data_IF_030763627377
#
_entry.id   IF_030763627377
#
_cell.length_a   1.000
_cell.length_b   1.000
_cell.length_c   1.000
_cell.angle_alpha   90.00
_cell.angle_beta   90.00
_cell.angle_gamma   90.00
#
_symmetry.space_group_name_H-M   'P 1'
#
loop_
_entity.id
_entity.type
_entity.pdbx_description
1 polymer ?
#
# COMPACT_ATOMS: atom_id res chain seq x y z
N UNK A 1 -14.66 -48.76 41.41
CA UNK A 1 -15.33 -48.68 40.18
C UNK A 1 -15.62 -47.57 39.38
N UNK A 2 -15.18 -46.65 39.31
CA UNK A 2 -15.48 -45.57 39.22
C UNK A 2 -15.31 -45.04 37.77
N UNK A 3 -16.28 -44.36 37.38
CA UNK A 3 -17.11 -43.92 36.52
C UNK A 3 -16.14 -42.94 35.75
N UNK A 4 -15.97 -43.49 34.23
CA UNK A 4 -15.27 -42.29 33.17
C UNK A 4 -16.88 -41.28 32.71
N UNK A 5 -16.13 -39.87 33.02
CA UNK A 5 -16.31 -38.82 32.37
C UNK A 5 -16.40 -37.45 33.06
N UNK A 6 -15.48 -36.60 32.24
CA UNK A 6 -15.35 -35.34 31.93
C UNK A 6 -14.38 -34.84 31.33
N UNK A 7 -14.16 -35.16 30.16
CA UNK A 7 -13.32 -34.20 29.06
C UNK A 7 -13.96 -33.87 28.27
N UNK A 8 -15.28 -32.88 28.85
CA UNK A 8 -16.18 -32.13 27.75
C UNK A 8 -15.82 -30.67 28.56
N UNK A 9 -14.63 -30.43 28.80
CA UNK A 9 -14.87 -28.73 28.89
C UNK A 9 -13.71 -28.09 28.28
N UNK A 10 -13.63 -28.35 27.02
CA UNK A 10 -12.54 -27.89 25.92
C UNK A 10 -13.51 -27.76 24.74
N UNK A 11 -14.15 -26.57 24.47
CA UNK A 11 -14.65 -26.45 22.81
C UNK A 11 -15.51 -25.09 22.85
N UNK A 12 -14.45 -24.16 22.07
CA UNK A 12 -15.77 -23.22 21.20
C UNK A 12 -16.21 -21.84 22.53
N UNK A 13 -14.91 -20.71 23.12
CA UNK A 13 -15.74 -19.83 22.46
C UNK A 13 -16.13 -19.03 20.88
N UNK A 14 -17.34 -19.54 20.64
CA UNK A 14 -17.18 -19.10 19.49
C UNK A 14 -16.68 -18.28 18.80
N UNK A 15 -15.98 -18.14 18.13
CA UNK A 15 -15.35 -16.97 17.07
C UNK A 15 -15.91 -16.85 16.40
N UNK A 16 -17.24 -15.30 16.81
CA UNK A 16 -17.94 -15.19 16.22
C UNK A 16 -17.62 -13.97 15.21
N UNK A 17 -16.61 -14.68 14.20
CA UNK A 17 -16.69 -14.29 12.61
C UNK A 17 -17.36 -12.85 12.05
N UNK A 18 -18.51 -13.33 12.29
CA UNK A 18 -19.38 -12.91 11.00
C UNK A 18 -19.82 -11.61 12.13
N UNK A 19 -20.21 -11.50 13.42
CA UNK A 19 -20.32 -10.13 14.24
C UNK A 19 -18.65 -9.55 13.70
N UNK A 20 -17.84 -9.81 14.02
CA UNK A 20 -16.33 -9.04 14.03
C UNK A 20 -16.54 -8.14 12.39
N UNK A 21 -16.71 -9.19 11.38
CA UNK A 21 -16.69 -8.67 10.23
C UNK A 21 -18.02 -7.71 10.00
N UNK A 22 -19.26 -7.89 10.74
CA UNK A 22 -20.47 -7.54 10.55
C UNK A 22 -19.46 -5.45 11.10
N UNK A 23 -19.08 -5.59 12.29
CA UNK A 23 -18.61 -4.73 13.35
C UNK A 23 -17.94 -3.41 12.12
N UNK A 24 -16.85 -4.49 11.76
CA UNK A 24 -15.64 -3.66 10.85
C UNK A 24 -16.24 -3.14 9.44
N UNK A 25 -17.54 -3.53 9.14
CA UNK A 25 -18.54 -3.37 8.05
C UNK A 25 -18.33 -4.09 6.97
N UNK A 26 -17.16 -5.02 7.23
CA UNK A 26 -17.05 -5.79 5.62
C UNK A 26 -18.34 -6.37 4.80
N UNK A 27 -18.39 -6.07 3.22
CA UNK A 27 -19.14 -6.18 2.23
C UNK A 27 -18.73 -6.23 1.21
N UNK A 28 -18.93 -8.16 0.88
CA UNK A 28 -18.21 -9.14 -0.06
C UNK A 28 -18.67 -8.36 -1.50
N UNK A 29 -19.54 -7.43 -1.97
CA UNK A 29 -20.17 -7.33 -3.22
C UNK A 29 -19.38 -5.82 -3.40
N UNK A 30 -18.88 -4.93 -2.98
CA UNK A 30 -18.07 -3.80 -2.69
C UNK A 30 -16.53 -4.29 -2.40
N UNK A 31 -15.97 -5.74 -2.09
CA UNK A 31 -14.55 -5.93 -1.33
C UNK A 31 -13.85 -6.74 -2.67
N UNK A 32 -12.68 -6.26 -3.00
CA UNK A 32 -12.21 -7.68 -3.54
C UNK A 32 -11.56 -8.55 -2.73
N UNK A 33 -11.82 -9.04 -1.47
CA UNK A 33 -11.67 -10.37 -0.69
C UNK A 33 -13.16 -11.19 -0.64
N UNK A 34 -13.29 -12.23 -1.09
CA UNK A 34 -14.14 -13.02 -0.72
C UNK A 34 -14.29 -13.14 1.00
N UNK A 35 -15.83 -13.29 0.98
CA UNK A 35 -15.83 -13.77 2.57
C UNK A 35 -15.24 -14.59 3.64
N UNK A 36 -14.56 -16.12 2.67
CA UNK A 36 -13.47 -16.63 3.47
C UNK A 36 -11.94 -16.26 3.34
N UNK A 37 -11.75 -15.37 2.44
CA UNK A 37 -10.65 -14.64 2.49
C UNK A 37 -10.75 -13.93 4.11
N UNK A 38 -11.68 -13.02 3.81
CA UNK A 38 -12.19 -12.14 5.04
C UNK A 38 -12.06 -12.78 6.91
N UNK A 39 -12.89 -13.70 6.34
CA UNK A 39 -12.56 -14.38 7.58
C UNK A 39 -11.42 -15.22 8.32
N UNK A 40 -10.82 -15.80 7.11
CA UNK A 40 -9.31 -15.84 7.48
C UNK A 40 -8.44 -14.67 8.01
N UNK A 41 -8.43 -13.87 7.49
CA UNK A 41 -7.29 -12.67 7.79
C UNK A 41 -8.14 -11.88 9.21
N UNK A 42 -9.10 -12.09 9.41
CA UNK A 42 -9.76 -11.55 10.84
C UNK A 42 -9.35 -12.15 11.87
N UNK A 43 -9.20 -14.00 11.53
CA UNK A 43 -8.72 -14.56 12.53
C UNK A 43 -7.35 -14.63 12.65
N UNK A 44 -6.65 -14.23 11.67
CA UNK A 44 -5.13 -14.46 11.93
C UNK A 44 -4.64 -12.98 12.51
N UNK A 45 -5.41 -11.55 11.83
CA UNK A 45 -4.85 -10.56 12.67
C UNK A 45 -4.91 -10.52 14.06
N UNK A 46 -6.22 -11.52 14.69
CA UNK A 46 -6.23 -11.70 16.29
C UNK A 46 -5.52 -12.93 16.71
N UNK A 47 -4.50 -13.27 15.94
CA UNK A 47 -3.44 -14.09 16.55
C UNK A 47 -3.78 -15.44 16.32
N UNK A 48 -4.56 -15.56 16.25
CA UNK A 48 -5.33 -17.18 15.62
C UNK A 48 -4.46 -18.15 14.82
N UNK A 49 -3.81 -19.58 15.19
CA UNK A 49 -3.15 -20.25 14.08
C UNK A 49 -3.77 -20.99 13.25
N UNK A 50 -2.82 -21.08 12.17
CA UNK A 50 -3.88 -21.73 11.02
C UNK A 50 -4.66 -23.22 11.42
N UNK A 51 -4.25 -23.67 11.86
CA UNK A 51 -4.81 -25.07 12.22
C UNK A 51 -5.81 -25.05 13.53
N UNK A 52 -5.94 -23.69 14.15
CA UNK A 52 -7.15 -23.43 15.23
C UNK A 52 -8.51 -22.88 13.87
N UNK A 53 -7.91 -21.72 13.35
CA UNK A 53 -8.93 -21.53 12.02
C UNK A 53 -9.43 -22.73 11.15
N UNK A 54 -8.44 -23.56 10.67
CA UNK A 54 -8.96 -25.00 9.69
C UNK A 54 -10.20 -26.00 11.05
N UNK A 55 -9.64 -25.97 12.21
CA UNK A 55 -10.34 -26.77 12.55
C UNK A 55 -11.95 -25.58 12.48
N UNK A 56 -11.96 -24.26 13.11
CA UNK A 56 -13.09 -23.51 13.08
C UNK A 56 -13.83 -23.49 12.04
N UNK A 57 -13.47 -23.98 10.81
CA UNK A 57 -14.16 -23.46 9.43
C UNK A 57 -13.76 -24.70 8.87
N UNK A 58 -14.15 -25.85 9.50
CA UNK A 58 -14.11 -27.07 8.92
C UNK A 58 -13.58 -27.09 7.51
N UNK A 59 -12.02 -27.02 7.48
CA UNK A 59 -11.35 -27.13 6.47
C UNK A 59 -10.11 -27.44 6.83
N UNK A 60 -9.04 -27.77 5.67
CA UNK A 60 -7.38 -28.26 5.85
C UNK A 60 -6.66 -27.19 6.37
N UNK A 61 -5.74 -27.57 7.27
CA UNK A 61 -4.61 -26.24 7.32
C UNK A 61 -3.98 -25.79 6.22
N UNK A 62 -3.91 -27.06 4.72
CA UNK A 62 -3.35 -26.53 3.57
C UNK A 62 -4.42 -25.16 3.14
N UNK A 63 -5.66 -25.39 3.43
CA UNK A 63 -6.73 -24.53 2.79
C UNK A 63 -6.18 -23.38 2.90
N UNK A 64 -6.44 -23.15 4.51
CA UNK A 64 -6.47 -21.75 5.08
C UNK A 64 -5.06 -21.23 4.53
N UNK A 65 -3.58 -22.02 4.56
CA UNK A 65 -2.23 -21.18 4.14
C UNK A 65 -2.97 -20.66 3.07
N UNK A 66 -3.38 -21.26 1.78
CA UNK A 66 -4.03 -20.88 0.38
C UNK A 66 -4.53 -19.83 0.77
N UNK A 67 -6.03 -19.69 1.06
CA UNK A 67 -7.18 -18.60 1.44
C UNK A 67 -6.05 -17.11 1.89
N UNK A 68 -5.67 -17.52 3.37
CA UNK A 68 -5.03 -16.29 3.77
C UNK A 68 -3.34 -15.72 2.76
N UNK A 69 -2.92 -16.38 1.96
CA UNK A 69 -1.81 -15.87 0.85
C UNK A 69 -2.41 -15.00 -0.17
N UNK A 70 -3.59 -16.10 -0.66
CA UNK A 70 -4.45 -14.93 -1.67
C UNK A 70 -4.97 -14.00 -0.70
N UNK A 71 -5.75 -13.63 0.32
CA UNK A 71 -6.53 -12.74 0.90
C UNK A 71 -5.08 -11.74 1.02
N UNK A 72 -3.76 -11.96 1.54
CA UNK A 72 -2.88 -10.68 1.27
C UNK A 72 -2.64 -10.35 0.17
N UNK A 73 -2.35 -11.08 -0.72
CA UNK A 73 -2.07 -10.74 -2.03
C UNK A 73 -3.47 -9.71 -2.94
N UNK A 74 -4.50 -9.74 -2.51
CA UNK A 74 -5.49 -9.44 -3.03
C UNK A 74 -5.66 -7.58 -2.04
N UNK A 75 -5.43 -7.67 -0.97
CA UNK A 75 -4.94 -6.65 -0.11
C UNK A 75 -3.68 -5.57 -0.78
N UNK A 76 -2.25 -6.60 -0.90
CA UNK A 76 -1.21 -5.32 -1.60
C UNK A 76 -1.85 -5.60 -3.05
N UNK A 77 -2.32 -5.82 -3.98
CA UNK A 77 -2.75 -5.49 -5.26
C UNK A 77 -3.71 -4.32 -5.25
N UNK A 78 -4.69 -4.56 -4.54
CA UNK A 78 -5.88 -3.26 -4.48
C UNK A 78 -5.04 -2.01 -3.45
N UNK A 79 -4.26 -1.87 -2.60
CA UNK A 79 -3.47 -1.24 -2.25
C UNK A 79 -2.67 0.00 -3.08
N UNK A 80 -1.85 -1.02 -4.30
CA UNK A 80 -1.04 -0.25 -5.46
C UNK A 80 -2.25 -0.16 -6.71
N UNK A 81 -3.21 -0.78 -6.68
CA UNK A 81 -3.97 -0.23 -7.69
C UNK A 81 -4.40 1.49 -6.95
N UNK A 82 -4.95 1.54 -5.60
CA UNK A 82 -5.01 2.88 -4.80
C UNK A 82 -4.17 4.18 -5.42
N UNK A 83 -3.24 3.29 -4.84
CA UNK A 83 -1.53 4.32 -5.05
C UNK A 83 -0.88 4.80 -6.32
N UNK A 84 -1.37 3.90 -7.31
CA UNK A 84 -1.69 4.22 -9.06
C UNK A 84 -2.57 5.20 -9.36
N UNK A 85 -4.04 4.78 -8.61
CA UNK A 85 -4.76 6.30 -9.15
C UNK A 85 -4.48 7.44 -8.60
N UNK A 86 -4.16 7.32 -6.67
CA UNK A 86 -3.99 8.39 -6.55
C UNK A 86 -2.20 9.12 -7.14
N UNK A 87 -1.56 8.78 -7.63
CA UNK A 87 -0.44 9.06 -8.35
C UNK A 87 -0.46 9.91 -9.74
N UNK A 88 -1.96 9.02 -10.98
CA UNK A 88 -2.51 9.79 -11.73
C UNK A 88 -3.21 10.99 -11.46
N UNK A 89 -3.75 11.46 -10.50
CA UNK A 89 -4.35 12.53 -9.76
C UNK A 89 -3.31 13.34 -9.20
N UNK A 90 -2.34 12.81 -8.89
CA UNK A 90 -1.21 13.46 -8.01
C UNK A 90 -0.87 14.87 -8.71
N UNK A 91 -0.92 16.46 -7.87
CA UNK A 91 -0.79 17.65 -8.67
C UNK A 91 0.74 17.45 -8.76
N UNK A 92 1.64 16.92 -7.77
CA UNK A 92 2.84 17.07 -8.32
C UNK A 92 3.45 15.84 -8.70
N UNK A 93 4.36 15.77 -9.65
CA UNK A 93 4.87 14.44 -10.33
C UNK A 93 6.33 14.80 -10.59
N UNK A 94 7.31 14.20 -10.04
CA UNK A 94 8.52 14.51 -10.21
C UNK A 94 9.59 13.13 -10.82
N UNK A 95 9.96 13.19 -12.12
CA UNK A 95 10.67 12.19 -12.03
C UNK A 95 12.66 12.34 -11.98
N UNK A 96 12.83 11.29 -11.00
CA UNK A 96 14.13 11.03 -10.49
C UNK A 96 14.99 10.38 -11.63
N UNK A 97 15.77 11.14 -12.20
CA UNK A 97 16.41 10.08 -13.32
C UNK A 97 17.77 9.21 -12.74
N UNK A 98 17.78 8.26 -12.86
CA UNK A 98 19.41 7.40 -12.68
C UNK A 98 20.81 8.41 -12.70
N UNK A 99 21.44 7.96 -11.91
CA UNK A 99 22.44 9.02 -11.08
C UNK A 99 22.08 10.40 -10.29
N UNK A 100 20.91 10.67 -9.99
CA UNK A 100 21.08 11.49 -9.07
C UNK A 100 21.41 11.02 -7.64
N UNK A 101 21.86 12.06 -7.08
CA UNK A 101 21.86 11.60 -5.16
C UNK A 101 21.05 11.55 -4.67
N UNK A 102 20.38 11.09 -3.84
CA UNK A 102 19.15 10.59 -3.27
C UNK A 102 19.13 11.77 -2.25
N UNK A 103 20.17 12.83 -1.90
CA UNK A 103 20.50 13.84 -1.06
C UNK A 103 19.84 15.14 -1.69
N UNK A 104 19.72 14.96 -3.15
CA UNK A 104 18.98 16.37 -4.38
C UNK A 104 17.78 16.06 -4.03
N UNK A 105 17.27 14.97 -3.58
CA UNK A 105 15.82 14.51 -4.25
C UNK A 105 14.80 15.36 -3.76
N UNK A 106 15.49 15.22 -2.05
CA UNK A 106 14.19 16.48 -1.51
C UNK A 106 13.96 17.91 -1.76
N UNK A 107 14.71 18.66 -2.08
CA UNK A 107 15.26 19.52 -2.83
C UNK A 107 14.17 19.50 -4.25
N UNK A 108 14.44 18.87 -5.21
CA UNK A 108 13.21 18.76 -6.31
C UNK A 108 12.21 18.44 -6.12
N UNK A 109 11.43 17.26 -4.88
CA UNK A 109 10.30 17.05 -4.40
C UNK A 109 9.33 18.79 -3.84
N UNK A 110 10.30 19.77 -3.07
CA UNK A 110 9.77 20.51 -2.54
C UNK A 110 9.92 21.69 -3.34
N UNK A 111 10.94 22.19 -4.21
CA UNK A 111 10.23 23.07 -5.57
C UNK A 111 9.42 22.97 -6.44
N UNK A 112 9.33 21.61 -6.80
CA UNK A 112 7.72 21.26 -7.58
C UNK A 112 6.58 21.52 -6.46
N UNK A 113 6.53 21.03 -5.59
CA UNK A 113 5.74 21.61 -4.63
C UNK A 113 5.06 22.85 -4.12
N UNK A 114 6.00 23.38 -4.14
CA UNK A 114 5.84 24.90 -4.13
C UNK A 114 5.01 25.39 -4.81
N UNK A 115 5.74 25.12 -6.17
CA UNK A 115 5.62 25.70 -7.81
C UNK A 115 3.73 25.23 -7.64
N UNK A 116 3.09 24.07 -7.40
CA UNK A 116 2.08 23.72 -7.25
C UNK A 116 0.99 23.92 -6.02
N UNK A 117 1.58 24.73 -5.41
CA UNK A 117 1.00 25.45 -4.29
C UNK A 117 0.90 23.93 -2.90
N UNK A 118 1.31 22.99 -3.31
CA UNK A 118 1.15 22.07 -2.03
C UNK A 118 1.86 22.02 -0.92
N UNK A 119 1.52 21.46 0.08
CA UNK A 119 2.14 21.58 1.14
C UNK A 119 2.68 20.20 1.43
N UNK A 120 4.59 20.05 1.52
CA UNK A 120 4.71 18.96 1.98
C UNK A 120 4.91 18.93 3.32
N UNK A 121 4.43 17.55 4.25
CA UNK A 121 4.59 17.76 5.29
C UNK A 121 5.37 16.55 5.70
N UNK A 122 6.26 15.77 5.60
CA UNK A 122 7.68 15.60 5.59
C UNK A 122 8.83 16.27 5.36
N UNK A 123 9.68 16.09 6.51
CA UNK A 123 10.91 16.10 6.62
C UNK A 123 12.36 15.79 5.22
N UNK A 124 12.81 16.78 4.95
CA UNK A 124 14.21 15.96 3.95
C UNK A 124 14.65 14.76 4.88
N UNK A 125 14.79 14.07 6.17
CA UNK A 125 15.42 12.51 5.88
C UNK A 125 14.33 11.61 5.97
N UNK A 126 12.71 11.88 6.43
CA UNK A 126 11.73 11.39 6.36
C UNK A 126 11.62 11.03 4.71
N UNK A 127 11.80 11.90 3.93
CA UNK A 127 11.15 11.77 2.36
C UNK A 127 12.69 10.64 1.86
N UNK A 128 13.76 11.15 2.31
CA UNK A 128 15.06 10.41 1.60
C UNK A 128 14.76 8.81 1.94
N UNK A 129 14.17 8.67 3.32
CA UNK A 129 13.79 7.27 3.79
C UNK A 129 12.70 6.80 2.89
N UNK A 130 11.73 7.57 2.89
CA UNK A 130 10.34 6.82 2.07
C UNK A 130 10.84 6.62 -0.01
N UNK A 131 11.65 6.77 0.13
CA UNK A 131 12.01 7.11 -1.20
C UNK A 131 13.21 5.64 -1.44
N UNK A 132 13.74 5.31 -0.92
CA UNK A 132 15.27 4.49 -0.43
C UNK A 132 13.77 3.06 -0.19
N UNK A 133 12.63 3.06 0.50
CA UNK A 133 12.30 2.21 1.13
C UNK A 133 11.28 1.53 0.07
N UNK A 134 10.85 2.49 -0.83
CA UNK A 134 10.04 1.74 -1.44
C UNK A 134 10.94 2.05 -3.00
N UNK A 135 11.96 2.48 -3.41
CA UNK A 135 12.75 2.20 -4.40
C UNK A 135 13.16 0.64 -4.18
N UNK A 136 13.62 0.09 -3.08
CA UNK A 136 14.44 -1.08 -2.72
C UNK A 136 15.69 -0.75 -3.59
N UNK A 137 15.67 -1.89 -4.14
CA UNK A 137 17.20 -1.97 -5.01
C UNK A 137 17.56 -1.32 -6.16
N UNK A 138 16.48 -0.23 -6.49
CA UNK A 138 16.60 0.69 -7.64
C UNK A 138 17.47 1.94 -6.79
N UNK A 139 17.50 2.24 -5.46
CA UNK A 139 18.93 2.48 -4.96
C UNK A 139 19.72 2.15 -4.34
N UNK A 140 21.16 2.36 -4.54
CA UNK A 140 21.97 1.92 -3.88
C UNK A 140 23.02 2.83 -3.24
N UNK A 141 23.17 2.56 -2.16
CA UNK A 141 23.53 3.78 -0.53
C UNK A 141 23.00 4.74 -1.44
N UNK A 142 23.47 5.91 -1.34
CA UNK A 142 23.00 7.64 -2.33
C UNK A 142 22.99 7.54 -3.31
N UNK A 143 22.52 6.73 -4.65
CA UNK A 143 22.59 6.82 -5.66
C UNK A 143 21.51 6.02 -6.28
N UNK A 144 20.72 7.02 -7.18
CA UNK A 144 19.36 5.76 -7.87
C UNK A 144 19.85 5.51 -8.96
N UNK A 145 19.78 4.57 -9.06
CA UNK A 145 19.88 2.58 -9.75
C UNK A 145 19.04 2.92 -11.32
N UNK A 146 17.78 3.44 -10.70
CA UNK A 146 16.39 3.54 -12.13
C UNK A 146 15.75 4.25 -11.59
N UNK A 147 15.11 4.88 -13.18
CA UNK A 147 14.19 6.03 -12.85
C UNK A 147 12.93 5.83 -11.76
N UNK A 148 13.20 6.88 -11.02
CA UNK A 148 11.91 6.89 -9.71
C UNK A 148 10.76 8.12 -10.54
N UNK A 149 9.54 7.61 -10.30
CA UNK A 149 8.35 8.53 -9.84
C UNK A 149 8.12 8.92 -8.50
N UNK A 150 8.55 10.14 -8.58
CA UNK A 150 7.78 10.18 -7.15
C UNK A 150 6.76 11.37 -7.17
N UNK A 151 5.55 10.78 -6.35
CA UNK A 151 4.00 11.40 -6.41
C UNK A 151 4.30 12.03 -5.25
N UNK A 152 3.14 13.47 -5.33
CA UNK A 152 2.97 14.30 -4.20
C UNK A 152 0.82 14.74 -4.28
N UNK A 153 0.46 14.09 -3.67
CA UNK A 153 -0.95 13.83 -3.22
C UNK A 153 -1.25 15.12 -2.48
N UNK A 154 -2.17 15.69 -2.84
CA UNK A 154 -3.04 17.14 -2.39
C UNK A 154 -2.95 16.97 -0.80
N UNK A 155 -3.35 16.19 -0.35
CA UNK A 155 -2.47 16.03 1.26
C UNK A 155 -1.14 16.02 1.82
N UNK A 156 -0.41 16.07 0.86
CA UNK A 156 1.04 15.91 1.02
C UNK A 156 1.71 14.59 1.11
N UNK A 157 1.14 13.37 0.78
CA UNK A 157 1.49 12.34 0.64
C UNK A 157 2.58 12.42 0.28
N UNK A 158 3.54 11.52 0.35
CA UNK A 158 4.24 10.96 -0.71
C UNK A 158 4.69 9.53 -1.27
N UNK A 159 4.39 9.34 -2.16
CA UNK A 159 4.36 7.69 -3.07
C UNK A 159 5.69 8.21 -4.25
N UNK A 160 6.50 6.87 -3.83
CA UNK A 160 7.48 6.68 -5.05
C UNK A 160 7.33 5.18 -5.63
N UNK A 161 7.25 5.48 -7.38
CA UNK A 161 7.60 4.28 -7.97
C UNK A 161 8.23 4.02 -9.07
N UNK A 162 9.04 2.97 -9.37
CA UNK A 162 10.01 2.54 -10.08
C UNK A 162 9.41 2.54 -11.70
N UNK A 163 10.08 4.05 -12.18
CA UNK A 163 9.39 3.72 -13.84
C UNK A 163 9.76 2.51 -14.43
N UNK A 164 8.77 2.25 -14.69
CA UNK A 164 9.30 1.32 -15.32
C UNK A 164 10.18 1.32 -16.74
N UNK A 165 11.19 0.73 -16.98
CA UNK A 165 12.25 0.99 -18.12
C UNK A 165 11.71 1.52 -19.44
N UNK A 166 10.84 2.47 -19.13
CA UNK A 166 10.98 3.46 -21.03
C UNK A 166 12.48 3.99 -20.92
N UNK A 167 13.44 3.51 -21.60
CA UNK A 167 14.45 4.22 -22.52
C UNK A 167 13.06 5.55 -23.15
N UNK A 168 13.38 6.70 -23.48
CA UNK A 168 12.60 8.11 -23.66
C UNK A 168 10.90 7.48 -23.52
N UNK A 169 10.46 8.48 -22.52
CA UNK A 169 9.66 9.26 -23.31
C UNK A 169 9.79 10.91 -21.92
N UNK A 170 10.06 11.95 -22.68
CA UNK A 170 10.17 13.14 -22.63
C UNK A 170 8.17 13.71 -22.82
N UNK A 171 7.78 13.08 -21.43
CA UNK A 171 6.53 13.57 -21.28
C UNK A 171 7.37 14.56 -20.42
N UNK A 172 7.01 15.58 -21.84
CA UNK A 172 6.63 17.39 -21.06
C UNK A 172 5.88 17.59 -20.30
N UNK A 173 6.52 17.36 -19.02
CA UNK A 173 5.95 18.33 -17.82
C UNK A 173 5.23 19.64 -18.40
N UNK A 174 3.92 19.87 -18.90
CA UNK A 174 3.18 20.79 -18.75
C UNK A 174 3.54 21.97 -18.54
N UNK A 175 4.35 23.09 -18.93
CA UNK A 175 4.52 24.22 -18.79
C UNK A 175 3.72 24.96 -19.38
N UNK A 176 2.72 25.01 -19.02
CA UNK A 176 1.75 26.31 -18.80
C UNK A 176 2.62 27.73 -19.21
N UNK A 177 2.81 28.37 -20.04
CA UNK A 177 3.37 29.20 -20.63
C UNK A 177 2.60 30.50 -20.06
N UNK A 178 2.88 31.29 -19.07
CA UNK A 178 2.46 32.70 -19.08
C UNK A 178 1.22 33.24 -19.92
N UNK A 179 0.31 34.32 -19.63
CA UNK A 179 0.47 35.19 -19.71
C UNK A 179 0.01 36.02 -21.15
N UNK A 180 -1.10 35.77 -21.75
CA UNK A 180 -1.56 37.34 -22.58
C UNK A 180 -2.05 37.97 -21.86
N UNK A 181 -1.63 39.26 -21.65
CA UNK A 181 -2.19 40.86 -21.51
C UNK A 181 -2.48 40.79 -23.10
N UNK A 182 -3.59 41.40 -22.86
CA UNK A 182 -3.53 42.99 -24.05
C UNK A 182 -5.23 43.61 -23.33
N UNK A 183 -4.42 45.02 -22.64
CA UNK A 183 -5.57 45.67 -22.58
C UNK A 183 -5.77 46.46 -23.97
N UNK A 184 -6.91 46.78 -24.61
CA UNK A 184 -7.54 47.81 -25.48
C UNK A 184 -9.19 48.24 -25.02
#
# INVERSE_FOLDING_TARGET
MDSHSSAEETNTEELDVDAILAEIGFNPDVSVLTRRQAEVLTLRERGYQQSRIAAALGTSRANVSSVESSARENVDKARNTVAFAEALTAPVQISIAAGTDLYDVPKKVYDACDAEGVKVTRTAPELMKAVADAAGDAVRGREVKQWLLVGVTSDGTIQVRRSGGREHNHLKMNTYHESDTTSS
#
